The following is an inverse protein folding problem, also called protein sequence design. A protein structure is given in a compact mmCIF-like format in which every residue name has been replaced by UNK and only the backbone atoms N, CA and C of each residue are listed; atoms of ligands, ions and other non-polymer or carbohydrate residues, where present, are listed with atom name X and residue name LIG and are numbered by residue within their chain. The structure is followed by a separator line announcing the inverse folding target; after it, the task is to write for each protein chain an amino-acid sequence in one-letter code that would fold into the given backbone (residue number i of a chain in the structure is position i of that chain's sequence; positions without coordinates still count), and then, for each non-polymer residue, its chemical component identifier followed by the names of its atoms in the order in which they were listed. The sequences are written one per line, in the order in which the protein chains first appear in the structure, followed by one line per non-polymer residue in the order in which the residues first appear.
data_IF_962489840843
#
_entry.id   IF_962489840843
#
_cell.length_a   1.000
_cell.length_b   1.000
_cell.length_c   1.000
_cell.angle_alpha   90.00
_cell.angle_beta   90.00
_cell.angle_gamma   90.00
#
_symmetry.space_group_name_H-M   'P 1'
#
loop_
_entity.id
_entity.type
_entity.pdbx_description
1 polymer ?
#
# COMPACT_ATOMS: atom_id res chain seq x y z
N UNK A 1 -7.43 20.24 12.17
CA UNK A 1 -6.92 18.93 11.84
C UNK A 1 -7.07 19.77 10.35
N UNK A 2 -5.81 19.90 9.62
CA UNK A 2 -6.36 20.26 8.10
C UNK A 2 -6.44 18.89 7.56
N UNK A 3 -7.71 18.76 7.05
CA UNK A 3 -8.65 18.07 6.27
C UNK A 3 -8.42 17.85 4.75
N UNK A 4 -8.01 17.01 4.56
CA UNK A 4 -7.80 16.45 2.62
C UNK A 4 -9.40 15.33 2.82
N UNK A 5 -9.35 15.32 1.18
CA UNK A 5 -10.47 14.57 0.92
C UNK A 5 -10.03 13.30 -0.22
N UNK A 6 -9.50 12.16 -0.39
CA UNK A 6 -8.82 11.08 -1.23
C UNK A 6 -10.11 10.48 -1.45
N UNK A 7 -10.32 10.26 -3.02
CA UNK A 7 -11.03 9.66 -3.52
C UNK A 7 -10.50 8.32 -4.07
N UNK A 8 -10.58 7.45 -3.29
CA UNK A 8 -9.98 5.73 -4.15
C UNK A 8 -11.01 4.88 -4.80
N UNK A 9 -10.43 4.05 -5.61
CA UNK A 9 -11.10 2.59 -5.96
C UNK A 9 -10.67 1.52 -4.98
N UNK A 10 -11.76 0.66 -4.86
CA UNK A 10 -11.43 -0.76 -3.72
C UNK A 10 -9.84 -1.43 -4.55
N UNK A 11 -9.33 -1.71 -3.85
CA UNK A 11 -8.18 -2.31 -4.04
C UNK A 11 -8.34 -3.87 -4.24
N UNK A 12 -8.38 -3.87 -5.18
CA UNK A 12 -9.07 -5.40 -6.06
C UNK A 12 -7.94 -6.15 -6.92
N UNK A 13 -6.69 -5.92 -7.31
CA UNK A 13 -5.45 -6.40 -8.24
C UNK A 13 -4.96 -7.24 -7.43
N UNK A 14 -4.61 -8.25 -8.21
CA UNK A 14 -3.12 -9.38 -7.65
C UNK A 14 -1.66 -8.48 -7.30
N UNK A 15 -1.83 -8.44 -6.39
CA UNK A 15 -0.46 -8.40 -5.90
C UNK A 15 0.43 -9.52 -5.89
N UNK A 16 1.78 -9.14 -5.95
CA UNK A 16 3.21 -10.20 -6.36
C UNK A 16 4.17 -9.70 -5.08
N UNK A 17 4.95 -10.75 -4.43
CA UNK A 17 5.77 -10.66 -3.93
C UNK A 17 7.11 -9.26 -4.18
N UNK A 18 7.20 -9.27 -5.58
CA UNK A 18 8.33 -8.34 -5.86
C UNK A 18 7.57 -7.22 -5.80
N UNK A 19 6.58 -6.71 -5.44
CA UNK A 19 5.59 -5.60 -4.77
C UNK A 19 5.51 -4.86 -3.48
N UNK A 20 6.21 -6.04 -2.46
CA UNK A 20 6.46 -5.64 -1.37
C UNK A 20 7.73 -4.98 -1.01
N UNK A 21 7.30 -4.11 0.13
CA UNK A 21 8.38 -3.30 0.66
C UNK A 21 8.81 -4.12 2.36
N UNK A 22 9.67 -2.88 2.91
CA UNK A 22 10.09 -3.32 4.48
C UNK A 22 8.90 -2.58 5.02
N UNK A 23 8.47 -3.21 6.00
CA UNK A 23 7.23 -2.72 6.83
C UNK A 23 5.81 -3.38 6.05
N UNK A 24 5.65 -3.81 5.15
CA UNK A 24 4.29 -4.46 4.17
C UNK A 24 3.70 -5.59 5.29
N UNK A 25 2.74 -6.18 5.61
CA UNK A 25 2.23 -7.44 5.97
C UNK A 25 1.81 -8.24 4.65
N UNK A 26 1.85 -9.43 4.74
CA UNK A 26 1.38 -10.36 3.49
C UNK A 26 0.81 -11.47 3.84
N UNK A 27 -0.11 -12.45 3.29
CA UNK A 27 -0.31 -13.82 3.96
C UNK A 27 -0.11 -14.52 2.72
N UNK A 28 0.17 -15.64 2.17
CA UNK A 28 -0.08 -16.25 1.55
C UNK A 28 -1.68 -17.23 0.98
N UNK A 29 -1.81 -17.16 0.12
CA UNK A 29 -3.57 -17.34 -0.42
C UNK A 29 -3.83 -18.30 0.04
N UNK A 30 -2.77 -19.61 0.60
CA UNK A 30 -2.89 -21.20 0.96
C UNK A 30 -3.42 -20.93 2.25
N UNK A 31 -2.29 -20.07 3.07
CA UNK A 31 -2.60 -19.69 4.06
C UNK A 31 -3.07 -18.24 5.25
N UNK A 32 -4.11 -18.16 4.49
CA UNK A 32 -4.43 -16.86 4.30
C UNK A 32 -4.54 -15.85 6.21
N UNK A 33 -4.51 -17.05 7.17
CA UNK A 33 -4.28 -16.68 8.53
C UNK A 33 -3.56 -16.96 8.98
N UNK A 34 -1.69 -16.38 8.71
CA UNK A 34 -0.49 -16.50 8.42
C UNK A 34 -0.02 -15.17 8.25
N UNK A 35 -0.21 -14.20 9.01
CA UNK A 35 0.24 -12.76 8.30
C UNK A 35 2.18 -12.88 8.72
N UNK A 36 2.76 -12.45 7.20
CA UNK A 36 4.26 -12.06 7.77
C UNK A 36 4.22 -11.03 7.31
N UNK A 37 5.27 -10.09 8.52
CA UNK A 37 5.72 -8.90 7.96
C UNK A 37 7.25 -8.74 7.09
N UNK A 38 7.11 -7.83 6.34
CA UNK A 38 8.39 -7.40 5.96
C UNK A 38 9.46 -7.11 6.14
N UNK A 39 10.63 -7.70 6.89
CA UNK A 39 11.74 -7.09 7.25
C UNK A 39 12.26 -6.19 6.68
N UNK A 40 13.31 -7.41 5.79
CA UNK A 40 13.41 -7.17 4.23
C UNK A 40 13.77 -7.64 3.01
N UNK A 41 13.79 -6.61 2.06
CA UNK A 41 14.05 -7.35 0.29
C UNK A 41 15.24 -7.39 -0.30
N UNK A 42 15.68 -9.04 -0.84
CA UNK A 42 16.81 -8.63 -1.57
C UNK A 42 16.48 -9.53 -2.97
N UNK A 43 16.26 -8.50 -4.54
CA UNK A 43 16.44 -9.25 -5.52
C UNK A 43 17.59 -9.64 -5.63
N UNK A 44 17.53 -10.84 -6.22
CA UNK A 44 18.85 -11.66 -7.04
C UNK A 44 17.89 -12.33 -8.29
N UNK A 45 18.37 -11.36 -9.82
CA UNK A 45 18.32 -12.05 -11.24
C UNK A 45 19.18 -13.22 -11.03
N UNK A 46 18.64 -13.89 -11.62
CA UNK A 46 19.30 -15.32 -12.34
C UNK A 46 19.04 -15.94 -13.45
N UNK A 47 17.83 -15.19 -14.27
CA UNK A 47 17.84 -15.53 -15.89
C UNK A 47 16.80 -13.73 -16.01
N UNK A 48 16.86 -13.42 -17.49
CA UNK A 48 15.79 -12.63 -18.07
C UNK A 48 14.20 -12.89 -17.51
N UNK A 49 14.30 -13.53 -17.20
CA UNK A 49 12.44 -14.06 -16.67
C UNK A 49 12.45 -14.56 -15.22
N UNK A 50 13.66 -15.02 -14.91
CA UNK A 50 13.58 -15.60 -13.12
C UNK A 50 14.35 -14.49 -12.45
N UNK A 51 13.18 -13.19 -11.69
CA UNK A 51 14.03 -13.29 -10.37
C UNK A 51 13.86 -13.46 -8.96
N UNK A 52 14.26 -14.22 -8.19
CA UNK A 52 14.11 -14.70 -6.72
C UNK A 52 14.38 -13.37 -5.99
N UNK A 53 13.53 -13.53 -5.02
CA UNK A 53 13.44 -12.62 -3.82
C UNK A 53 13.90 -13.48 -2.86
N UNK A 54 14.53 -12.83 -1.80
CA UNK A 54 15.37 -13.06 -0.53
C UNK A 54 14.74 -12.10 0.50
N UNK A 55 13.79 -12.83 1.11
CA UNK A 55 12.87 -12.09 1.63
C UNK A 55 12.73 -11.96 3.52
N UNK A 56 13.63 -11.23 4.31
CA UNK A 56 13.65 -11.67 5.44
C UNK A 56 12.34 -11.05 6.32
N UNK A 57 11.35 -11.97 7.05
CA UNK A 57 10.57 -11.69 7.67
C UNK A 57 10.07 -11.65 9.03
N UNK A 58 9.57 -10.89 9.63
CA UNK A 58 9.57 -10.68 11.71
C UNK A 58 9.52 -11.66 12.04
N UNK A 59 9.81 -12.42 12.81
CA UNK A 59 9.63 -13.90 13.81
C UNK A 59 10.03 -14.86 12.85
N UNK A 60 10.94 -14.89 11.97
CA UNK A 60 11.84 -16.01 11.60
C UNK A 60 13.06 -15.49 11.79
N UNK A 61 13.80 -17.17 11.68
CA UNK A 61 14.87 -17.02 11.61
C UNK A 61 15.48 -17.06 9.91
N UNK A 62 15.12 -17.85 9.37
CA UNK A 62 15.38 -18.01 8.10
C UNK A 62 14.60 -17.44 7.06
N UNK A 63 15.20 -16.53 6.08
CA UNK A 63 14.69 -16.24 4.64
C UNK A 63 13.64 -16.95 3.77
N UNK A 64 12.72 -16.31 3.49
CA UNK A 64 12.09 -16.83 2.59
C UNK A 64 12.47 -16.38 1.35
N UNK A 65 12.45 -17.87 -0.21
CA UNK A 65 12.68 -17.41 -0.86
C UNK A 65 11.52 -17.86 -1.72
N UNK A 66 10.96 -16.49 -2.66
CA UNK A 66 10.17 -16.89 -3.58
C UNK A 66 10.31 -15.81 -4.79
N UNK A 67 10.00 -16.56 -5.99
CA UNK A 67 9.81 -16.24 -7.14
C UNK A 67 9.54 -14.58 -7.17
N UNK A 68 9.93 -13.60 -8.29
CA UNK A 68 9.23 -12.45 -8.37
C UNK A 68 8.27 -12.76 -8.70
N UNK A 69 7.17 -13.52 -8.91
CA UNK A 69 5.47 -13.41 -9.77
C UNK A 69 4.96 -14.59 -8.95
N UNK A 70 5.49 -14.72 -7.36
CA UNK A 70 3.99 -15.25 -6.95
C UNK A 70 3.41 -14.20 -5.91
N UNK A 71 2.04 -14.92 -6.51
CA UNK A 71 0.86 -13.83 -5.53
C UNK A 71 0.77 -14.34 -4.17
N UNK A 72 0.52 -13.40 -3.42
CA UNK A 72 0.51 -13.13 -1.88
C UNK A 72 -0.95 -12.05 -2.02
N UNK A 73 -1.31 -12.30 -0.69
CA UNK A 73 -2.43 -11.24 -0.27
C UNK A 73 -1.73 -10.41 0.64
N UNK A 74 -1.81 -9.31 -0.23
CA UNK A 74 -1.64 -8.47 0.75
C UNK A 74 -2.73 -7.87 2.16
N UNK A 75 -2.14 -7.95 3.27
CA UNK A 75 -3.36 -7.37 4.11
C UNK A 75 -2.58 -5.97 5.07
N UNK A 76 -1.37 -5.41 4.89
CA UNK A 76 -0.95 -3.85 5.27
C UNK A 76 0.00 -3.50 4.22
N UNK A 77 -0.22 -2.81 3.01
CA UNK A 77 1.45 -2.17 2.13
C UNK A 77 0.82 -0.69 2.01
N UNK A 78 1.19 -0.22 3.12
CA UNK A 78 1.64 1.31 3.26
C UNK A 78 2.54 2.39 1.89
N UNK A 79 2.05 3.54 1.29
CA UNK A 79 2.68 4.06 0.07
C UNK A 79 2.58 5.15 0.53
N UNK A 80 3.30 5.79 0.30
CA UNK A 80 3.38 7.72 0.25
C UNK A 80 2.96 7.24 -1.46
N UNK A 81 2.26 8.35 -2.00
CA UNK A 81 1.61 9.08 -3.39
C UNK A 81 1.30 10.23 -3.41
N UNK A 82 2.69 10.84 -4.28
CA UNK A 82 2.09 12.38 -4.34
C UNK A 82 1.12 12.54 -5.54
N UNK A 83 -0.46 13.34 -5.05
CA UNK A 83 -1.35 13.31 -5.48
C UNK A 83 -1.47 15.02 -5.58
N UNK A 84 -1.84 15.31 -7.26
CA UNK A 84 -2.26 16.79 -7.29
C UNK A 84 -3.88 17.10 -7.05
N UNK A 85 -3.66 18.10 -6.29
CA UNK A 85 -5.55 18.34 -6.29
C UNK A 85 -5.79 19.02 -7.72
N UNK A 86 -7.09 18.55 -7.58
CA UNK A 86 -7.74 18.13 -8.66
C UNK A 86 -8.37 20.04 -8.87
N UNK A 87 -8.62 20.86 -8.17
CA UNK A 87 -8.76 22.24 -8.02
C UNK A 87 -7.56 23.37 -8.26
N UNK A 88 -6.87 23.01 -7.45
CA UNK A 88 -5.60 23.82 -7.45
C UNK A 88 -4.32 23.26 -7.95
N UNK A 89 -4.02 22.19 -8.47
CA UNK A 89 -2.80 21.06 -8.97
C UNK A 89 -1.79 21.37 -8.44
N UNK A 90 -1.53 21.97 -6.66
CA UNK A 90 -0.85 21.83 -5.47
C UNK A 90 -0.80 19.96 -5.78
N UNK A 91 0.53 19.63 -5.76
CA UNK A 91 0.78 18.28 -5.35
C UNK A 91 0.69 17.91 -3.36
N UNK A 92 0.91 16.94 -3.15
CA UNK A 92 0.44 16.74 -1.74
C UNK A 92 0.97 15.52 -1.88
N UNK A 93 1.58 14.91 -0.80
CA UNK A 93 2.51 13.31 -0.72
C UNK A 93 1.18 13.15 0.68
N UNK A 94 0.66 11.87 0.26
CA UNK A 94 -0.14 11.38 0.98
C UNK A 94 -0.16 9.53 0.76
N UNK A 95 -0.13 8.76 2.93
CA UNK A 95 0.27 7.95 2.99
C UNK A 95 -0.98 7.06 3.18
N UNK A 96 -0.89 6.14 2.22
CA UNK A 96 -2.61 5.26 2.38
C UNK A 96 -2.12 3.56 2.10
N UNK A 97 -2.77 3.07 3.37
CA UNK A 97 -2.97 1.35 3.42
C UNK A 97 -3.47 1.21 2.16
N UNK A 98 -3.15 1.10 1.29
CA UNK A 98 -3.72 -0.15 -0.27
C UNK A 98 -4.70 -1.20 0.13
N UNK A 99 -4.88 -1.95 1.05
CA UNK A 99 -5.76 -2.94 0.68
C UNK A 99 -6.72 -2.36 1.91
N UNK A 100 -6.85 -1.41 2.90
CA UNK A 100 -7.73 -1.01 3.96
C UNK A 100 -8.33 0.50 3.31
N UNK A 101 -7.76 1.59 2.46
CA UNK A 101 -7.84 2.68 2.09
C UNK A 101 -8.42 2.90 0.34
N UNK A 102 -8.18 1.91 0.06
CA UNK A 102 -7.73 1.42 -1.67
C UNK A 102 -6.66 2.31 -2.68
N UNK A 103 -6.57 2.25 -3.96
CA UNK A 103 -5.57 2.65 -4.55
C UNK A 103 -6.39 4.47 -5.14
N UNK A 104 -5.33 5.23 -4.84
CA UNK A 104 -5.78 6.88 -4.79
C UNK A 104 -6.41 6.88 -6.52
N UNK A 105 -7.46 7.86 -6.97
CA UNK A 105 -8.07 8.06 -7.96
C UNK A 105 -7.42 9.77 -7.94
N UNK A 106 -7.92 10.14 -7.17
CA UNK A 106 -7.85 11.68 -6.92
C UNK A 106 -7.92 12.45 -5.63
N UNK A 107 -7.52 13.81 -5.48
CA UNK A 107 -7.23 14.32 -4.16
C UNK A 107 -7.85 15.54 -4.43
N UNK A 108 -8.40 16.04 -3.26
CA UNK A 108 -9.17 17.51 -2.76
C UNK A 108 -8.47 17.93 -1.76
N UNK A 109 -7.00 19.13 -2.23
CA UNK A 109 -6.53 19.34 -0.80
C UNK A 109 -6.91 20.14 0.28
N UNK A 110 -6.69 20.80 1.55
CA UNK A 110 -7.46 20.77 2.72
C UNK A 110 -8.04 22.62 2.26
N UNK A 111 -6.95 23.02 1.36
CA UNK A 111 -7.77 24.61 0.91
C UNK A 111 -8.80 24.62 0.26
N UNK A 112 -9.50 23.40 0.03
CA UNK A 112 -10.52 23.04 -0.91
C UNK A 112 -11.76 22.14 -0.11
N UNK A 113 -11.32 21.31 0.79
CA UNK A 113 -12.25 20.98 1.75
C UNK A 113 -13.09 21.97 2.35
N UNK A 114 -14.28 22.20 2.53
CA UNK A 114 -15.41 22.64 3.42
C UNK A 114 -14.90 22.08 5.00
N UNK A 115 -14.96 23.57 5.34
CA UNK A 115 -15.17 22.74 6.72
C UNK A 115 -16.07 21.95 7.40
N UNK A 116 -15.88 20.70 7.56
CA UNK A 116 -17.10 19.73 8.26
C UNK A 116 -17.72 20.00 9.68
N UNK A 117 -17.33 21.38 10.43
CA UNK A 117 -17.58 21.53 11.41
C UNK A 117 -18.78 22.10 11.29
N UNK A 118 -19.14 22.69 10.20
CA UNK A 118 -20.52 24.12 9.83
C UNK A 118 -21.29 23.01 9.55
N UNK A 119 -21.65 21.34 9.56
CA UNK A 119 -22.11 20.68 9.58
C UNK A 119 -23.62 20.34 10.48
N UNK A 120 -22.99 20.54 11.97
CA UNK A 120 -23.29 19.58 13.31
C UNK A 120 -24.14 20.76 14.05
N UNK A 121 -24.07 21.81 13.36
CA UNK A 121 -25.01 23.02 14.00
C UNK A 121 -26.43 23.32 13.90
N UNK A 122 -27.11 22.13 13.16
CA UNK A 122 -28.40 22.65 12.66
C UNK A 122 -29.18 21.42 12.92
N UNK A 123 -29.52 21.14 14.25
CA UNK A 123 -30.38 19.83 14.62
C UNK A 123 -31.31 20.70 16.13
#
# INVERSE_FOLDING_TARGET
MNGHAVVTLGFTRPVYAHELRPGDVFAFPDAPSTPLTVAHVKKTGLSADLTLLNLTVHGRDEPLHLPANTPVKALRMLRTVSLACLLCRKSQDIDLDLPHDGEPLSLVCADHVPDLDELTENE
#
